data_IF_524469570369
#
_entry.id   IF_524469570369
#
_cell.length_a   1.000
_cell.length_b   1.000
_cell.length_c   1.000
_cell.angle_alpha   90.00
_cell.angle_beta   90.00
_cell.angle_gamma   90.00
#
_symmetry.space_group_name_H-M   'P 1'
#
loop_
_entity.id
_entity.type
_entity.pdbx_description
1 polymer ?
#
# COMPACT_ATOMS: atom_id res chain seq x y z
N UNK A 1 1.08 19.91 -25.02
CA UNK A 1 0.95 18.86 -25.52
C UNK A 1 0.28 17.85 -24.37
N UNK A 2 -0.90 17.46 -23.77
CA UNK A 2 -1.73 16.34 -22.88
C UNK A 2 -1.29 15.48 -23.48
N UNK A 3 -0.78 14.46 -21.85
CA UNK A 3 -0.37 13.28 -22.27
C UNK A 3 -1.72 12.42 -21.88
N UNK A 4 -2.51 12.23 -23.01
CA UNK A 4 -3.55 11.33 -22.74
C UNK A 4 -3.14 9.64 -23.36
N UNK A 5 -2.69 8.71 -22.87
CA UNK A 5 -2.86 7.47 -23.10
C UNK A 5 -2.88 6.74 -21.38
N UNK A 6 -4.25 7.29 -21.05
CA UNK A 6 -4.76 5.52 -20.04
C UNK A 6 -4.20 4.50 -20.75
N UNK A 7 -3.06 3.66 -20.63
CA UNK A 7 -2.74 2.61 -21.59
C UNK A 7 -2.88 1.75 -20.62
N UNK A 8 -4.26 1.31 -20.31
CA UNK A 8 -4.75 -0.47 -19.45
C UNK A 8 -3.56 -0.32 -18.23
N UNK A 9 -4.14 0.38 -17.18
CA UNK A 9 -2.96 0.45 -16.18
C UNK A 9 -2.89 1.92 -15.45
N UNK A 10 -2.62 1.66 -14.13
CA UNK A 10 -2.83 2.73 -13.01
C UNK A 10 -1.70 3.77 -13.25
N UNK A 11 -1.83 4.87 -12.86
CA UNK A 11 -0.59 6.12 -12.86
C UNK A 11 0.22 5.67 -11.85
N UNK A 12 1.87 6.69 -12.78
CA UNK A 12 3.10 6.32 -11.99
C UNK A 12 3.67 6.89 -10.82
N UNK A 13 2.28 7.45 -10.36
CA UNK A 13 2.18 8.52 -9.08
C UNK A 13 1.58 6.79 -8.14
N UNK A 14 0.77 6.42 -8.31
CA UNK A 14 -0.11 5.33 -7.76
C UNK A 14 0.42 4.17 -7.84
N UNK A 15 1.56 3.47 -8.79
CA UNK A 15 2.45 2.54 -9.11
C UNK A 15 3.33 2.90 -7.95
N UNK A 16 4.13 3.88 -7.80
CA UNK A 16 4.92 4.08 -6.77
C UNK A 16 4.63 4.28 -5.57
N UNK A 17 3.17 4.79 -4.96
CA UNK A 17 2.95 4.67 -3.52
C UNK A 17 2.83 3.43 -3.43
N UNK A 18 2.47 2.19 -4.02
CA UNK A 18 2.34 0.93 -4.22
C UNK A 18 3.52 0.45 -3.83
N UNK A 19 4.18 0.67 -4.15
CA UNK A 19 5.84 0.34 -4.59
C UNK A 19 6.55 0.42 -3.07
N UNK A 20 6.11 1.73 -2.59
CA UNK A 20 6.52 2.52 -1.40
C UNK A 20 5.58 1.83 0.15
N UNK A 21 4.80 1.22 -0.70
CA UNK A 21 3.95 0.09 0.40
C UNK A 21 4.77 -0.48 0.96
N UNK A 22 5.02 -1.36 -0.27
CA UNK A 22 5.66 -2.59 -0.35
C UNK A 22 6.93 -2.99 0.56
N UNK A 23 7.55 -1.81 0.05
CA UNK A 23 8.95 -1.15 0.92
C UNK A 23 8.65 -1.80 2.46
N UNK A 24 7.79 0.22 2.80
CA UNK A 24 7.14 -0.31 4.07
C UNK A 24 7.08 -1.40 5.11
N UNK A 25 6.01 -2.22 4.47
CA UNK A 25 6.15 -3.79 4.44
C UNK A 25 7.20 -4.65 5.42
N UNK A 26 7.70 -4.48 4.44
CA UNK A 26 9.63 -4.87 4.30
C UNK A 26 10.64 -4.55 5.89
N UNK A 27 10.24 -3.17 5.61
CA UNK A 27 11.35 -2.73 6.86
C UNK A 27 10.60 -2.92 8.09
N UNK A 28 9.51 -3.36 8.89
CA UNK A 28 8.70 -3.89 9.62
C UNK A 28 9.31 -5.34 10.23
N UNK A 29 10.01 -6.14 8.85
CA UNK A 29 10.83 -7.44 9.22
C UNK A 29 9.79 -8.33 8.71
N UNK A 30 8.48 -8.09 8.25
CA UNK A 30 7.70 -9.13 7.49
C UNK A 30 8.77 -9.70 5.79
N UNK A 31 7.74 -10.95 5.67
CA UNK A 31 8.25 -10.89 3.91
C UNK A 31 6.97 -10.32 2.96
N UNK A 32 7.54 -9.03 2.67
CA UNK A 32 6.69 -8.36 1.62
C UNK A 32 6.78 -9.18 0.30
N UNK A 33 7.40 -9.70 -0.07
CA UNK A 33 7.79 -10.35 -1.51
C UNK A 33 6.79 -11.42 -1.37
N UNK A 34 6.57 -12.34 -0.40
CA UNK A 34 5.80 -13.33 -0.16
C UNK A 34 4.43 -13.11 -0.08
N UNK A 35 4.33 -11.77 0.93
CA UNK A 35 2.65 -10.87 0.79
C UNK A 35 1.85 -10.32 -0.23
N UNK A 36 2.93 -9.61 -1.06
CA UNK A 36 2.75 -8.97 -2.43
C UNK A 36 3.07 -9.02 -3.28
N UNK A 37 3.67 -10.40 -4.09
CA UNK A 37 3.84 -11.17 -5.37
C UNK A 37 4.08 -10.34 -6.63
N UNK A 38 3.09 -9.53 -6.68
CA UNK A 38 2.89 -9.03 -8.38
C UNK A 38 3.22 -7.58 -8.09
N UNK A 39 3.41 -7.32 -7.01
CA UNK A 39 4.40 -5.64 -6.83
C UNK A 39 5.30 -5.72 -6.72
N UNK A 40 5.62 -5.56 -8.42
CA UNK A 40 6.87 -5.72 -9.09
C UNK A 40 7.13 -4.36 -9.95
N UNK A 41 8.68 -3.92 -9.60
CA UNK A 41 8.72 -2.64 -10.51
C UNK A 41 9.41 -3.41 -11.61
N UNK A 42 8.54 -3.86 -12.84
CA UNK A 42 9.09 -4.40 -13.73
C UNK A 42 8.74 -3.67 -15.20
N UNK A 43 9.63 -3.42 -16.38
CA UNK A 43 8.95 -3.12 -17.64
C UNK A 43 7.78 -3.57 -18.42
N UNK A 44 7.73 -4.70 -18.04
CA UNK A 44 6.77 -5.86 -18.54
C UNK A 44 5.33 -5.50 -18.05
N UNK A 45 5.41 -5.36 -16.59
CA UNK A 45 4.03 -5.36 -15.54
C UNK A 45 3.89 -3.98 -15.12
N UNK A 46 3.56 -2.96 -16.46
CA UNK A 46 3.28 -1.63 -16.64
C UNK A 46 2.18 -1.03 -15.23
N UNK A 47 1.01 -1.99 -15.33
CA UNK A 47 -0.20 -2.05 -14.64
C UNK A 47 -0.58 -2.50 -13.10
N UNK A 48 -0.02 -1.68 -12.82
CA UNK A 48 -0.60 -2.12 -11.25
C UNK A 48 -1.72 -2.38 -10.76
N UNK A 49 -3.04 -2.19 -11.84
CA UNK A 49 -4.39 -2.35 -11.41
C UNK A 49 -4.71 -4.52 -11.82
N UNK A 50 -3.37 -4.75 -12.03
CA UNK A 50 -3.24 -6.42 -12.24
C UNK A 50 -3.21 -6.87 -11.23
N UNK A 51 -2.33 -6.16 -10.44
CA UNK A 51 -1.84 -6.64 -8.64
C UNK A 51 -3.13 -7.13 -7.96
N UNK A 52 -2.34 -8.49 -7.23
CA UNK A 52 -3.07 -8.47 -5.63
C UNK A 52 -3.54 -7.63 -5.20
N UNK A 53 -4.76 -7.46 -4.83
CA UNK A 53 -5.41 -6.58 -3.43
C UNK A 53 -5.32 -5.17 -4.57
N UNK A 54 -5.26 -4.58 -5.51
CA UNK A 54 -5.37 -3.21 -6.17
C UNK A 54 -6.59 -3.72 -6.97
N UNK A 55 -7.60 -2.70 -6.92
CA UNK A 55 -8.57 -2.51 -7.37
C UNK A 55 -8.86 -1.13 -8.76
N UNK A 56 -9.04 -0.81 -9.95
CA UNK A 56 -9.12 0.16 -10.82
C UNK A 56 -10.36 0.23 -11.37
N UNK A 57 -10.62 1.76 -11.54
CA UNK A 57 -11.66 2.23 -12.53
C UNK A 57 -11.18 1.78 -14.10
N UNK A 58 -11.65 0.68 -14.52
CA UNK A 58 -11.55 0.65 -15.75
C UNK A 58 -11.95 1.26 -16.93
N UNK A 59 -12.45 2.26 -16.74
CA UNK A 59 -12.60 3.51 -17.53
C UNK A 59 -10.95 4.67 -17.48
N UNK A 60 -11.09 5.06 -16.15
CA UNK A 60 -10.03 6.30 -15.55
C UNK A 60 -9.09 5.90 -15.48
N UNK A 61 -8.35 4.50 -15.27
CA UNK A 61 -7.29 3.63 -14.91
C UNK A 61 -7.03 3.67 -13.59
N UNK A 62 -7.62 4.69 -12.76
CA UNK A 62 -7.19 4.89 -11.24
C UNK A 62 -7.68 3.90 -10.23
N UNK A 63 -6.79 3.91 -9.24
CA UNK A 63 -6.87 2.93 -8.42
C UNK A 63 -7.97 3.60 -7.05
N UNK A 64 -9.31 2.74 -6.97
CA UNK A 64 -10.36 3.07 -6.53
C UNK A 64 -10.69 2.15 -5.33
N UNK A 65 -9.68 0.80 -5.22
CA UNK A 65 -9.58 0.12 -3.92
C UNK A 65 -8.53 -0.62 -3.71
N UNK A 66 -8.03 -0.41 -2.38
CA UNK A 66 -6.47 -1.41 -2.05
C UNK A 66 -7.22 -2.15 -0.36
N UNK A 67 -7.06 -3.30 -0.67
CA UNK A 67 -6.80 -4.34 0.10
C UNK A 67 -5.60 -4.70 1.00
N UNK A 68 -4.99 -3.80 2.06
CA UNK A 68 -3.46 -4.39 2.41
C UNK A 68 -3.80 -4.86 4.00
N UNK A 69 -4.55 -5.69 4.15
CA UNK A 69 -5.59 -6.04 5.10
C UNK A 69 -4.35 -7.42 5.69
N UNK A 70 -3.62 -7.40 6.93
CA UNK A 70 -2.80 -8.79 7.01
C UNK A 70 -1.32 -8.60 6.37
N UNK A 71 -0.98 -7.65 6.39
CA UNK A 71 -0.12 -7.28 5.33
C UNK A 71 1.18 -7.47 6.61
N UNK A 72 1.39 -7.23 7.41
CA UNK A 72 2.05 -7.10 9.09
C UNK A 72 2.46 -9.07 9.47
N UNK A 73 3.34 -9.05 9.11
CA UNK A 73 3.84 -10.76 10.00
C UNK A 73 4.23 -10.04 11.22
N UNK A 74 3.29 -10.99 11.98
CA UNK A 74 4.04 -10.88 13.82
C UNK A 74 4.78 -12.11 14.29
N UNK A 75 6.41 -12.03 14.59
CA UNK A 75 6.90 -13.16 15.21
C UNK A 75 5.60 -13.49 16.37
N UNK A 76 5.21 -15.02 15.94
CA UNK A 76 4.54 -15.46 17.20
C UNK A 76 5.07 -15.87 18.07
N UNK A 77 6.87 -15.77 18.26
CA UNK A 77 7.90 -16.27 19.04
C UNK A 77 7.78 -14.72 19.86
N UNK A 78 7.35 -13.79 19.85
CA UNK A 78 7.62 -12.32 20.77
C UNK A 78 6.43 -12.15 21.24
N UNK A 79 5.90 -12.51 22.80
CA UNK A 79 4.99 -12.68 23.49
C UNK A 79 4.23 -11.51 23.73
N UNK A 80 4.98 -10.34 22.58
CA UNK A 80 4.75 -8.74 23.03
C UNK A 80 3.72 -7.99 21.46
N UNK A 81 2.96 -8.71 21.47
CA UNK A 81 1.60 -7.59 20.50
C UNK A 81 1.63 -5.90 21.19
N UNK A 82 1.98 -6.19 22.43
CA UNK A 82 2.44 -4.80 23.16
C UNK A 82 3.68 -4.29 23.88
N UNK A 83 4.82 -5.07 22.77
CA UNK A 83 6.24 -4.06 23.19
C UNK A 83 5.86 -2.93 22.20
N UNK A 84 6.14 -1.53 22.96
CA UNK A 84 6.40 -0.42 22.26
C UNK A 84 7.44 -0.25 20.95
N UNK A 85 8.14 -1.08 21.02
CA UNK A 85 9.26 -1.37 20.04
C UNK A 85 8.71 -1.98 18.91
N UNK A 86 7.85 -2.97 18.77
CA UNK A 86 7.04 -3.38 17.66
C UNK A 86 5.62 -2.31 17.32
N UNK A 87 5.92 -1.34 17.28
CA UNK A 87 4.75 -0.38 17.06
C UNK A 87 4.62 0.07 15.51
N UNK A 88 3.94 -0.57 14.51
CA UNK A 88 3.76 0.29 13.41
C UNK A 88 3.35 1.40 13.01
N UNK A 89 3.76 2.21 11.97
CA UNK A 89 3.50 3.71 12.40
C UNK A 89 3.14 3.96 10.80
N UNK A 90 1.76 3.81 10.42
CA UNK A 90 1.27 3.92 9.05
C UNK A 90 1.24 5.33 8.62
N UNK A 91 2.03 6.33 7.64
CA UNK A 91 2.13 7.29 7.48
C UNK A 91 1.00 7.56 6.22
N UNK A 92 -0.19 7.93 6.62
CA UNK A 92 -1.50 8.12 5.37
C UNK A 92 -1.44 9.14 3.99
N UNK A 93 0.24 9.43 4.15
CA UNK A 93 0.84 10.55 3.42
C UNK A 93 0.78 9.73 2.37
N UNK A 94 1.44 8.60 2.61
CA UNK A 94 1.95 7.29 1.38
C UNK A 94 0.25 7.00 0.41
N UNK A 95 -0.44 7.69 0.84
CA UNK A 95 -1.85 7.27 0.37
C UNK A 95 -2.14 8.70 -0.49
N UNK A 96 -2.12 9.37 -0.71
CA UNK A 96 -1.80 10.78 -1.17
C UNK A 96 -2.13 10.72 -2.79
N UNK A 97 -1.45 9.93 -3.34
CA UNK A 97 -1.39 9.40 -4.53
C UNK A 97 -2.48 9.29 -5.25
N UNK A 98 -3.39 8.14 -4.22
CA UNK A 98 -4.39 7.77 -4.63
C UNK A 98 -5.64 8.51 -4.80
N UNK A 99 -6.10 9.50 -5.92
CA UNK A 99 -6.75 11.02 -5.76
C UNK A 99 -8.22 10.38 -6.26
N UNK A 100 -8.40 8.86 -6.54
CA UNK A 100 -10.19 8.58 -6.69
C UNK A 100 -10.01 7.21 -5.84
N UNK A 101 -9.23 7.32 -4.49
CA UNK A 101 -9.47 6.10 -3.73
C UNK A 101 -10.68 6.09 -2.99
N UNK A 102 -11.66 5.21 -2.85
CA UNK A 102 -12.83 4.87 -2.36
C UNK A 102 -12.72 3.85 -1.04
N UNK A 103 -11.88 2.60 -1.50
CA UNK A 103 -12.03 1.62 -0.31
C UNK A 103 -10.30 1.67 0.11
N UNK A 104 -10.05 1.56 1.63
CA UNK A 104 -9.04 1.20 2.10
C UNK A 104 -8.91 0.17 3.00
N UNK A 105 -9.00 -1.03 3.01
CA UNK A 105 -8.86 -1.84 3.72
C UNK A 105 -7.46 -1.98 4.56
N UNK A 106 -7.08 -1.67 5.78
CA UNK A 106 -5.93 -2.32 6.49
C UNK A 106 -6.18 -2.82 8.00
N UNK A 107 -7.39 -3.96 7.97
CA UNK A 107 -7.76 -4.49 9.22
C UNK A 107 -6.74 -5.70 9.23
N UNK A 108 -6.55 -5.99 10.33
CA UNK A 108 -5.62 -7.14 10.69
C UNK A 108 -4.11 -7.29 10.70
N UNK A 109 -3.88 -4.94 10.80
CA UNK A 109 -2.35 -5.04 10.87
C UNK A 109 -1.76 -4.40 12.12
N UNK A 110 -2.77 -4.68 13.44
CA UNK A 110 -2.30 -3.94 14.76
C UNK A 110 -1.55 -2.70 14.49
N UNK A 111 -2.10 -1.58 14.13
CA UNK A 111 -1.71 -0.37 13.34
C UNK A 111 -1.44 0.20 14.65
N UNK A 112 -0.52 0.98 15.03
CA UNK A 112 -0.05 1.54 16.71
C UNK A 112 -0.14 2.97 16.55
N UNK A 113 -0.25 3.52 15.49
CA UNK A 113 -0.43 5.11 15.20
C UNK A 113 -0.52 5.44 13.73
N UNK A 114 -1.67 6.31 13.77
CA UNK A 114 -1.65 6.96 12.19
C UNK A 114 -1.17 8.26 11.97
N UNK A 115 0.06 8.18 11.32
CA UNK A 115 0.24 9.53 10.97
C UNK A 115 -0.33 10.83 9.69
N UNK A 116 -0.36 11.73 9.56
CA UNK A 116 -0.83 12.21 8.71
C UNK A 116 0.44 13.73 8.44
N UNK A 117 1.35 13.93 7.31
CA UNK A 117 1.67 15.16 7.25
C UNK A 117 0.71 16.02 7.85
N UNK A 118 0.92 16.99 8.51
CA UNK A 118 0.91 17.80 9.02
C UNK A 118 -0.45 17.52 10.46
N UNK A 119 -1.23 16.87 10.53
CA UNK A 119 -1.56 16.42 11.52
C UNK A 119 -1.47 15.09 12.53
N UNK A 120 -1.13 15.06 13.65
CA UNK A 120 -1.40 13.79 14.60
C UNK A 120 -2.84 13.81 14.77
N UNK A 121 -3.71 12.58 14.27
CA UNK A 121 -4.78 12.21 14.54
C UNK A 121 -4.79 11.84 15.68
N UNK A 122 -4.89 12.13 16.66
CA UNK A 122 -5.03 11.47 17.86
C UNK A 122 -6.33 10.36 18.47
#
# INVERSE_FOLDING_TARGET
>A
MLFIRGNRGCFEEEKTALLEFKAFVKSDGSDADQLLPSWVNDPEHKSCCKWERVGCDSTTGHVIKLSLSNTRQFDVRSSSLYDPQNSWHLNLSLFQPFKELRSLNLSFNVISRIQNKGTLVV
#
